data_IF_214788480343
#
_entry.id   IF_214788480343
#
_cell.length_a   1.000
_cell.length_b   1.000
_cell.length_c   1.000
_cell.angle_alpha   90.00
_cell.angle_beta   90.00
_cell.angle_gamma   90.00
#
_symmetry.space_group_name_H-M   'P 1'
#
loop_
_entity.id
_entity.type
_entity.pdbx_description
1 polymer ?
#
# COMPACT_ATOMS: atom_id res chain seq x y z
N UNK A 1 8.28 -0.14 17.91
CA UNK A 1 7.93 1.05 16.53
C UNK A 1 8.35 0.37 15.15
N UNK A 2 10.15 0.42 15.31
CA UNK A 2 11.12 0.12 13.84
C UNK A 2 10.75 -1.30 13.39
N UNK A 3 10.17 -2.50 14.04
CA UNK A 3 10.08 -3.76 13.67
C UNK A 3 8.80 -4.17 13.07
N UNK A 4 7.57 -2.92 13.39
CA UNK A 4 6.54 -3.15 12.72
C UNK A 4 6.93 -2.46 11.54
N UNK A 5 7.61 -0.70 11.09
CA UNK A 5 7.81 -0.89 9.99
C UNK A 5 8.65 -1.72 8.93
N UNK A 6 9.95 -2.37 9.66
CA UNK A 6 10.32 -3.27 8.91
C UNK A 6 9.25 -4.56 8.29
N UNK A 7 8.66 -4.61 8.54
CA UNK A 7 7.71 -5.99 8.52
C UNK A 7 6.85 -5.45 7.07
N UNK A 8 6.22 -3.99 7.56
CA UNK A 8 5.57 -3.49 6.59
C UNK A 8 6.87 -3.48 4.84
N UNK A 9 7.76 -3.07 5.54
CA UNK A 9 8.61 -2.77 4.06
C UNK A 9 8.66 -4.76 3.31
N UNK A 10 8.78 -5.34 4.34
CA UNK A 10 8.88 -6.48 4.24
C UNK A 10 7.67 -7.31 3.18
N UNK A 11 6.79 -6.80 3.59
CA UNK A 11 5.10 -7.35 2.71
C UNK A 11 4.94 -6.15 1.67
N UNK A 12 5.57 -4.89 1.66
CA UNK A 12 5.47 -4.43 0.23
C UNK A 12 6.77 -4.98 -0.60
N UNK A 13 7.58 -5.61 -0.17
CA UNK A 13 8.83 -6.27 -1.10
C UNK A 13 8.24 -7.78 -1.22
N UNK A 14 7.67 -8.61 -0.65
CA UNK A 14 6.58 -9.51 -1.23
C UNK A 14 5.33 -9.05 -2.53
N UNK A 15 5.14 -8.56 -2.17
CA UNK A 15 4.17 -8.05 -3.23
C UNK A 15 4.57 -7.31 -4.58
N UNK A 16 5.81 -6.51 -4.38
CA UNK A 16 6.40 -6.54 -5.62
C UNK A 16 7.62 -7.78 -6.60
N UNK A 17 7.41 -8.42 -5.43
CA UNK A 17 8.30 -10.06 -5.56
C UNK A 17 7.63 -10.44 -6.76
N UNK A 18 5.96 -10.49 -6.15
CA UNK A 18 5.30 -11.09 -7.31
C UNK A 18 4.00 -10.21 -8.44
N UNK A 19 4.80 -9.02 -8.82
CA UNK A 19 4.33 -8.28 -9.54
C UNK A 19 3.68 -7.14 -9.46
N UNK A 20 3.29 -7.39 -8.27
CA UNK A 20 1.93 -6.48 -7.92
C UNK A 20 2.10 -5.34 -7.08
N UNK A 21 1.50 -4.14 -7.60
CA UNK A 21 1.48 -3.06 -6.43
C UNK A 21 0.24 -2.73 -5.59
N UNK A 22 0.43 -2.17 -4.41
CA UNK A 22 -0.27 -2.14 -3.69
C UNK A 22 -1.32 -1.05 -3.93
N UNK A 23 -0.98 0.24 -4.20
CA UNK A 23 -1.43 1.24 -4.52
C UNK A 23 -2.17 1.75 -3.18
N UNK A 24 -2.68 1.32 -2.22
CA UNK A 24 -3.40 2.04 -1.16
C UNK A 24 -2.52 2.31 0.28
N UNK A 25 -1.28 2.59 0.74
CA UNK A 25 -0.58 2.14 1.61
C UNK A 25 -1.15 3.28 2.70
N UNK A 26 -1.81 2.68 3.62
CA UNK A 26 -2.38 3.48 5.17
C UNK A 26 -2.32 2.88 6.10
N UNK A 27 -2.85 3.73 7.23
CA UNK A 27 -2.45 2.68 8.40
C UNK A 27 -3.49 1.85 8.63
N UNK A 28 -4.99 1.95 8.15
CA UNK A 28 -6.24 1.53 8.34
C UNK A 28 -6.25 0.07 7.71
N UNK A 29 -4.85 0.24 6.26
CA UNK A 29 -4.85 -1.18 5.60
C UNK A 29 -3.89 -2.09 6.06
N UNK A 30 -2.97 -1.63 7.27
CA UNK A 30 -1.90 -2.65 7.94
C UNK A 30 -2.68 -3.06 9.19
N UNK A 31 -2.94 -4.37 8.92
CA UNK A 31 -3.55 -5.38 10.17
C UNK A 31 -2.01 -5.80 10.84
N UNK A 32 -2.30 -5.73 11.98
CA UNK A 32 -2.00 -5.98 12.90
C UNK A 32 -2.33 -7.41 13.85
N UNK A 33 -1.96 -8.83 13.98
CA UNK A 33 -2.30 -9.46 14.79
C UNK A 33 -1.59 -9.47 16.46
N UNK A 34 -2.60 -10.16 17.26
CA UNK A 34 -2.16 -10.56 18.61
C UNK A 34 -0.38 -10.94 18.83
N UNK A 35 0.01 -11.27 18.10
CA UNK A 35 1.71 -11.46 18.12
C UNK A 35 2.38 -10.43 17.19
N UNK A 36 1.83 -8.94 17.16
CA UNK A 36 2.41 -8.01 15.96
C UNK A 36 3.03 -8.42 14.90
N UNK A 37 2.36 -9.88 14.36
CA UNK A 37 2.61 -9.52 13.01
C UNK A 37 2.11 -8.64 11.86
N UNK A 38 2.61 -7.96 11.40
CA UNK A 38 1.78 -6.96 10.04
C UNK A 38 1.68 -8.03 9.10
N UNK A 39 0.21 -7.42 8.42
CA UNK A 39 -0.04 -8.05 7.23
C UNK A 39 -0.54 -7.03 6.33
N UNK A 40 -0.43 -6.78 4.76
CA UNK A 40 -0.79 -5.49 4.51
C UNK A 40 -2.38 -6.50 3.60
N UNK A 41 -3.36 -5.26 3.53
CA UNK A 41 -4.67 -5.40 2.81
C UNK A 41 -5.00 -4.40 2.13
N UNK A 42 -6.49 -4.91 1.86
CA UNK A 42 -6.73 -3.87 0.45
C UNK A 42 -6.16 -2.92 -0.76
N UNK A 43 -5.93 -4.14 -1.24
CA UNK A 43 -5.21 -3.36 -2.73
C UNK A 43 -5.83 -2.49 -3.83
N UNK A 44 -5.46 -1.96 -4.08
CA UNK A 44 -6.30 -0.90 -4.74
C UNK A 44 -5.05 -0.93 -6.55
N UNK A 45 -5.32 -2.13 -7.17
CA UNK A 45 -4.65 -2.11 -8.27
C UNK A 45 -4.98 -1.58 -9.68
N UNK A 46 -6.45 -1.09 -9.36
CA UNK A 46 -6.36 0.14 -10.58
C UNK A 46 -6.27 1.78 -10.31
N UNK A 47 -5.31 1.89 -9.05
CA UNK A 47 -4.69 3.47 -9.15
C UNK A 47 -3.68 3.54 -10.10
N UNK A 48 -3.64 4.12 -11.08
CA UNK A 48 -2.42 4.38 -12.21
C UNK A 48 -1.28 5.07 -11.05
N UNK A 49 -0.13 4.40 -12.00
CA UNK A 49 1.42 4.51 -11.76
C UNK A 49 1.59 6.42 -11.59
N UNK A 50 0.94 7.10 -12.43
CA UNK A 50 1.31 8.36 -12.77
C UNK A 50 0.06 8.90 -12.92
N UNK A 51 -0.20 9.60 -12.14
CA UNK A 51 -1.32 11.01 -12.55
C UNK A 51 -0.62 12.83 -13.06
N UNK A 52 -1.27 12.83 -14.67
CA UNK A 52 -0.71 14.22 -15.29
C UNK A 52 -1.26 15.03 -14.15
N UNK A 53 -0.05 16.47 -14.04
CA UNK A 53 -0.76 17.53 -13.01
C UNK A 53 -1.95 18.50 -13.40
N UNK A 54 -2.18 18.66 -15.12
CA UNK A 54 -3.29 19.10 -15.79
C UNK A 54 -4.54 18.46 -15.83
N UNK A 55 -4.49 17.29 -15.45
CA UNK A 55 -6.01 17.02 -14.46
C UNK A 55 -5.85 16.71 -13.50
N UNK A 56 -6.58 17.22 -12.53
CA UNK A 56 -6.62 17.42 -10.78
C UNK A 56 -7.64 16.45 -10.65
N UNK A 57 -8.84 16.73 -11.79
CA UNK A 57 -9.75 15.47 -11.43
C UNK A 57 -9.69 13.76 -11.04
N UNK A 58 -8.66 13.23 -11.72
CA UNK A 58 -8.21 12.25 -11.62
C UNK A 58 -7.19 12.01 -10.22
N UNK A 59 -6.91 13.30 -9.77
CA UNK A 59 -6.18 12.93 -8.21
C UNK A 59 -7.34 12.60 -7.66
N UNK A 60 -8.10 13.20 -7.39
CA UNK A 60 -9.45 13.68 -6.62
C UNK A 60 -10.36 12.10 -6.70
N UNK A 61 -10.60 11.08 -8.10
CA UNK A 61 -10.73 9.97 -7.92
C UNK A 61 -9.90 8.92 -7.63
N UNK A 62 -8.67 9.05 -7.21
CA UNK A 62 -8.04 7.58 -7.00
C UNK A 62 -7.26 8.24 -5.62
N UNK A 63 -7.38 9.07 -5.02
CA UNK A 63 -6.82 9.55 -3.74
C UNK A 63 -7.70 10.07 -2.65
#
# INVERSE_FOLDING_TARGET
RRWMAYQLLRALAQCHAAGVCHGDVKSENVLVTSWNWVLLCDFAPFKPTYVPDDQPAEVDYYF
#
